data_IF_683879823130
#
_entry.id   IF_683879823130
#
_cell.length_a   1.000
_cell.length_b   1.000
_cell.length_c   1.000
_cell.angle_alpha   90.00
_cell.angle_beta   90.00
_cell.angle_gamma   90.00
#
_symmetry.space_group_name_H-M   'P 1'
#
loop_
_entity.id
_entity.type
_entity.pdbx_description
1 polymer ?
#
# COMPACT_ATOMS: atom_id res chain seq x y z
N UNK A 1 2.93 3.05 -22.52
CA UNK A 1 3.40 2.39 -21.05
C UNK A 1 1.98 2.00 -20.70
N UNK A 2 1.89 0.76 -20.12
CA UNK A 2 0.54 0.31 -19.51
C UNK A 2 0.75 1.09 -18.14
N UNK A 3 -0.97 1.90 -17.74
CA UNK A 3 -1.14 2.36 -16.78
C UNK A 3 -1.37 1.42 -15.53
N UNK A 4 -1.20 0.29 -15.76
CA UNK A 4 -1.74 -1.05 -14.60
C UNK A 4 -1.14 -0.61 -13.34
N UNK A 5 -1.95 -0.51 -12.08
CA UNK A 5 -1.16 -0.28 -10.88
C UNK A 5 -0.29 1.33 -10.45
N UNK A 6 -1.09 2.52 -11.53
CA UNK A 6 -0.25 3.64 -11.00
C UNK A 6 -0.98 3.93 -9.63
N UNK A 7 -2.07 3.56 -8.87
CA UNK A 7 -2.55 4.40 -7.90
C UNK A 7 -1.66 3.47 -6.69
N UNK A 8 -1.64 2.26 -7.05
CA UNK A 8 -0.76 1.61 -5.64
C UNK A 8 0.53 1.96 -5.85
N UNK A 9 1.24 1.88 -6.93
CA UNK A 9 2.78 2.41 -6.98
C UNK A 9 2.77 4.55 -6.66
N UNK A 10 1.59 4.62 -6.77
CA UNK A 10 1.46 6.41 -6.02
C UNK A 10 1.74 6.12 -4.46
N UNK A 11 0.66 4.97 -3.84
CA UNK A 11 0.34 4.64 -2.47
C UNK A 11 2.08 4.04 -1.91
N UNK A 12 2.92 3.32 -2.24
CA UNK A 12 3.39 3.05 -1.98
C UNK A 12 4.75 4.04 -2.17
N UNK A 13 4.86 4.54 -3.11
CA UNK A 13 6.11 5.39 -3.28
C UNK A 13 5.68 6.54 -1.84
N UNK A 14 4.61 6.64 -1.67
CA UNK A 14 4.25 8.04 -0.62
C UNK A 14 4.54 7.15 0.70
N UNK A 15 4.30 6.20 0.98
CA UNK A 15 4.77 5.57 2.08
C UNK A 15 6.02 5.34 2.04
N UNK A 16 6.84 5.01 1.23
CA UNK A 16 8.46 5.47 1.50
C UNK A 16 8.85 6.36 1.80
N UNK A 17 7.86 7.87 1.31
CA UNK A 17 8.93 9.04 1.41
C UNK A 17 8.59 9.50 2.23
N UNK A 18 7.26 9.33 3.50
CA UNK A 18 6.92 9.52 4.57
C UNK A 18 7.61 8.87 5.84
N UNK A 19 7.90 7.59 5.29
CA UNK A 19 9.00 6.77 6.28
C UNK A 19 10.58 7.45 5.95
N UNK A 20 10.72 8.01 5.12
CA UNK A 20 12.29 8.99 4.84
C UNK A 20 11.89 9.57 5.78
N UNK A 21 11.01 10.59 5.50
CA UNK A 21 11.08 12.21 6.65
C UNK A 21 10.63 11.03 7.89
N UNK A 22 10.39 10.44 8.53
CA UNK A 22 9.75 9.94 9.92
C UNK A 22 11.46 9.81 10.39
N UNK A 23 12.39 8.67 9.41
CA UNK A 23 13.47 8.82 9.81
C UNK A 23 14.47 9.69 10.13
N UNK A 24 13.97 10.42 8.91
CA UNK A 24 15.00 11.92 9.68
C UNK A 24 14.73 12.76 10.57
N UNK A 25 13.32 12.99 10.58
CA UNK A 25 12.87 13.71 11.83
C UNK A 25 13.15 13.09 13.52
N UNK A 26 13.11 11.67 12.96
CA UNK A 26 13.32 11.12 14.53
C UNK A 26 14.66 11.11 14.87
N UNK A 27 16.04 11.46 13.90
CA UNK A 27 17.38 11.42 14.20
C UNK A 27 17.40 12.82 15.42
N UNK A 28 16.63 13.64 15.30
CA UNK A 28 17.04 14.73 16.27
C UNK A 28 16.17 14.24 17.99
N UNK A 29 15.40 13.71 17.77
CA UNK A 29 14.46 13.32 19.17
C UNK A 29 15.40 12.43 19.80
N UNK A 30 15.19 12.94 21.03
CA UNK A 30 15.07 11.67 21.90
C UNK A 30 14.63 10.36 22.09
N UNK A 31 13.11 10.55 21.84
CA UNK A 31 12.31 9.60 21.78
C UNK A 31 12.62 8.58 20.83
N UNK A 32 13.17 8.38 20.32
CA UNK A 32 13.59 7.38 18.97
C UNK A 32 14.60 5.66 19.63
N UNK A 33 14.60 6.31 20.78
CA UNK A 33 14.71 4.68 21.11
C UNK A 33 13.88 3.95 22.38
N UNK A 34 12.35 4.93 22.42
CA UNK A 34 11.62 4.65 23.03
C UNK A 34 10.36 3.28 21.91
N UNK A 35 10.29 2.60 23.14
CA UNK A 35 9.65 0.89 22.35
C UNK A 35 8.46 1.12 21.31
N UNK A 36 7.46 2.42 21.78
CA UNK A 36 6.46 2.43 21.00
C UNK A 36 6.50 3.14 19.87
N UNK A 37 7.77 4.10 19.94
CA UNK A 37 8.19 4.70 18.33
C UNK A 37 8.76 3.06 17.38
N UNK A 38 9.80 2.60 18.32
CA UNK A 38 10.46 1.69 17.35
C UNK A 38 9.42 1.10 16.69
N UNK A 39 8.41 0.47 17.48
CA UNK A 39 7.38 -0.58 17.09
C UNK A 39 6.56 0.34 16.11
N UNK A 40 5.91 1.27 16.27
CA UNK A 40 5.58 2.34 14.80
C UNK A 40 6.14 2.24 13.89
N UNK A 41 7.61 2.88 13.85
CA UNK A 41 8.23 2.63 12.60
C UNK A 41 8.74 1.66 11.87
N UNK A 42 9.04 0.48 13.23
CA UNK A 42 8.95 -0.77 12.16
C UNK A 42 7.87 -1.67 11.72
N UNK A 43 6.58 -1.74 12.30
CA UNK A 43 5.31 -2.01 11.55
C UNK A 43 4.99 -1.28 10.11
N UNK A 44 5.71 0.32 9.97
CA UNK A 44 5.14 0.62 8.98
C UNK A 44 6.47 0.09 7.91
N UNK A 45 7.54 0.09 8.15
CA UNK A 45 8.32 -0.84 7.60
C UNK A 45 7.74 -2.32 7.08
N UNK A 46 7.42 -2.59 8.15
CA UNK A 46 6.95 -3.92 7.20
C UNK A 46 5.87 -3.98 6.41
N UNK A 47 5.16 -3.12 6.28
CA UNK A 47 4.48 -3.03 5.33
C UNK A 47 4.63 -2.46 4.30
N UNK A 48 6.08 -1.73 4.13
CA UNK A 48 6.07 -1.30 2.92
C UNK A 48 6.90 -2.42 2.27
N UNK A 49 7.61 -3.74 2.90
CA UNK A 49 8.18 -4.40 2.51
C UNK A 49 6.84 -5.20 2.05
N UNK A 50 5.99 -5.64 2.69
CA UNK A 50 5.20 -7.10 2.21
C UNK A 50 4.54 -6.33 1.19
N UNK A 51 4.27 -5.18 0.71
CA UNK A 51 3.22 -4.13 -0.35
C UNK A 51 4.36 -4.12 -1.23
N UNK A 52 6.17 -4.64 -1.32
CA UNK A 52 7.17 -4.58 -2.54
C UNK A 52 7.22 -5.92 -2.54
N UNK A 53 6.91 -6.72 -1.72
CA UNK A 53 6.89 -8.14 -2.49
C UNK A 53 5.62 -8.56 -3.03
N UNK A 54 4.59 -8.13 -2.97
CA UNK A 54 3.32 -8.10 -3.69
C UNK A 54 3.52 -7.05 -4.85
N UNK A 55 4.18 -6.06 -4.97
CA UNK A 55 4.53 -5.49 -6.12
C UNK A 55 5.66 -6.53 -7.31
N UNK A 56 6.02 -7.37 -6.77
CA UNK A 56 7.11 -8.12 -7.57
C UNK A 56 6.32 -9.29 -7.91
N UNK A 57 5.30 -9.33 -7.60
CA UNK A 57 4.29 -10.69 -8.20
C UNK A 57 2.97 -9.81 -8.92
N UNK A 58 2.79 -8.54 -9.14
CA UNK A 58 1.53 -8.16 -9.36
C UNK A 58 1.17 -8.41 -10.58
N UNK A 59 1.75 -8.35 -11.78
CA UNK A 59 1.61 -8.64 -12.95
C UNK A 59 1.49 -10.53 -13.11
N UNK A 60 1.27 -11.06 -12.21
CA UNK A 60 1.25 -12.49 -12.16
C UNK A 60 -0.40 -12.61 -12.47
N UNK A 61 -1.28 -12.08 -12.09
CA UNK A 61 -2.75 -12.36 -12.13
C UNK A 61 -3.05 -10.87 -11.80
N UNK A 62 -4.52 -10.94 -12.25
CA UNK A 62 -5.56 -10.17 -11.56
C UNK A 62 -6.01 -10.10 -10.16
N UNK A 63 -5.84 -11.24 -9.45
CA UNK A 63 -5.55 -11.02 -7.99
C UNK A 63 -4.70 -10.82 -7.13
N UNK A 64 -3.16 -10.90 -7.80
CA UNK A 64 -2.09 -10.48 -7.56
C UNK A 64 -1.82 -8.94 -7.46
N UNK A 65 -2.38 -8.48 -8.46
CA UNK A 65 -2.65 -7.10 -8.91
C UNK A 65 -4.01 -6.49 -7.93
N UNK A 66 -5.02 -6.75 -7.49
CA UNK A 66 -5.55 -6.39 -6.19
C UNK A 66 -4.89 -6.89 -5.59
N UNK A 67 -3.97 -7.26 -5.02
CA UNK A 67 -3.58 -7.72 -3.18
C UNK A 67 -2.39 -6.76 -3.52
N UNK A 68 -1.51 -6.38 -4.60
CA UNK A 68 -0.33 -5.23 -4.15
C UNK A 68 -1.59 -4.11 -3.82
N UNK A 69 -2.35 -3.90 -4.51
CA UNK A 69 -3.06 -2.16 -4.19
C UNK A 69 -3.43 -1.70 -3.21
N UNK A 70 -4.06 -2.99 -2.83
CA UNK A 70 -4.58 -3.11 -1.03
C UNK A 70 -3.37 -3.24 -0.94
N UNK A 71 -2.15 -3.80 -0.51
CA UNK A 71 -1.32 -3.76 0.39
C UNK A 71 -0.49 -2.57 0.66
N UNK A 72 -0.48 -1.64 -0.89
CA UNK A 72 0.32 -0.11 -0.92
C UNK A 72 -0.75 1.02 -0.38
N UNK A 73 -2.00 0.40 -0.71
CA UNK A 73 -2.93 1.44 -0.05
C UNK A 73 -3.31 1.70 1.56
N UNK A 74 -2.18 0.41 2.00
CA UNK A 74 -2.56 0.17 3.46
C UNK A 74 -1.75 0.85 4.06
N UNK A 75 -0.37 0.41 3.30
CA UNK A 75 1.15 0.70 3.83
C UNK A 75 0.91 2.35 3.44
N UNK A 76 0.77 3.18 2.71
CA UNK A 76 0.13 4.79 2.28
C UNK A 76 -0.92 4.89 3.52
N UNK A 77 -1.65 4.23 4.22
CA UNK A 77 -2.71 4.89 5.34
C UNK A 77 -1.99 5.13 6.78
N UNK A 78 -1.39 4.02 7.04
CA UNK A 78 -0.16 3.72 8.10
C UNK A 78 0.79 4.60 8.15
N UNK A 79 1.18 4.91 6.87
CA UNK A 79 2.58 5.79 6.60
C UNK A 79 2.17 7.26 7.78
N UNK A 80 0.67 7.51 6.74
CA UNK A 80 -0.03 8.93 7.17
C UNK A 80 -0.53 8.97 8.67
N UNK A 81 -1.15 7.67 9.07
CA UNK A 81 -0.73 7.67 10.59
C UNK A 81 0.11 7.90 11.20
N UNK A 82 1.27 6.77 11.27
CA UNK A 82 2.34 7.21 11.70
C UNK A 82 3.17 8.59 12.16
N UNK A 83 3.23 8.95 10.55
CA UNK A 83 3.45 10.37 10.47
C UNK A 83 2.68 11.97 11.48
N UNK A 84 1.17 11.60 11.46
CA UNK A 84 0.56 12.25 12.13
C UNK A 84 0.69 12.13 13.68
N UNK A 85 0.87 10.84 13.89
CA UNK A 85 0.78 10.82 15.39
C UNK A 85 2.54 11.06 16.47
N UNK A 86 3.29 10.74 15.35
CA UNK A 86 4.62 11.50 15.54
C UNK A 86 5.33 12.57 15.73
N UNK A 87 5.02 13.17 14.25
CA UNK A 87 4.96 14.45 14.15
C UNK A 87 4.56 15.42 14.39
N UNK A 88 3.51 15.34 14.58
CA UNK A 88 1.46 16.37 14.50
C UNK A 88 1.64 16.96 13.06
N UNK A 89 1.68 16.45 12.43
CA UNK A 89 1.14 17.06 10.98
C UNK A 89 1.68 15.88 10.06
N UNK A 90 0.64 16.02 8.69
CA UNK A 90 0.43 15.42 7.62
C UNK A 90 1.25 15.55 6.59
N UNK A 91 2.05 14.63 6.02
CA UNK A 91 2.51 14.52 4.46
C UNK A 91 1.42 14.61 3.21
N UNK A 92 1.68 15.23 1.83
CA UNK A 92 0.65 15.31 0.89
C UNK A 92 0.77 13.92 0.31
N UNK A 93 -0.48 13.50 0.32
CA UNK A 93 -0.64 11.98 -0.25
C UNK A 93 -1.27 12.47 -1.73
N UNK A 94 -0.83 11.73 -2.35
CA UNK A 94 -1.22 11.48 -4.13
C UNK A 94 -2.72 11.17 -4.07
N UNK A 95 -3.23 11.92 -5.37
CA UNK A 95 -4.50 11.72 -5.50
C UNK A 95 -4.79 10.62 -6.08
N UNK A 96 -5.90 9.76 -6.30
CA UNK A 96 -6.25 8.69 -6.66
C UNK A 96 -5.89 8.71 -8.43
N UNK A 97 -5.21 8.20 -8.86
CA UNK A 97 -5.34 8.43 -10.62
C UNK A 97 -7.05 7.46 -11.08
N UNK A 98 -7.78 8.18 -11.68
CA UNK A 98 -9.16 8.13 -11.75
C UNK A 98 -9.44 6.51 -12.37
N UNK A 99 -8.51 5.58 -13.40
CA UNK A 99 -8.15 4.75 -13.40
C UNK A 99 -8.70 3.36 -12.72
N UNK A 100 -8.09 3.30 -11.84
CA UNK A 100 -8.58 2.08 -10.55
C UNK A 100 -9.83 2.01 -9.82
N UNK A 101 -10.28 1.07 -9.70
CA UNK A 101 -11.35 0.66 -9.33
C UNK A 101 -11.19 1.03 -7.52
N UNK A 102 -11.98 2.12 -7.06
CA UNK A 102 -11.68 1.93 -5.32
C UNK A 102 -11.61 0.65 -4.57
N UNK A 103 -11.01 1.20 -3.53
CA UNK A 103 -10.55 0.05 -2.58
C UNK A 103 -11.49 -1.16 -1.70
N UNK A 104 -12.97 -0.30 -1.73
CA UNK A 104 -13.78 -1.49 -1.39
C UNK A 104 -14.35 -2.61 -2.48
N UNK A 105 -14.38 -2.08 -3.65
CA UNK A 105 -14.54 -2.21 -4.43
C UNK A 105 -13.30 -3.50 -5.21
N UNK A 106 -12.19 -3.21 -5.21
CA UNK A 106 -11.07 -4.56 -5.03
C UNK A 106 -11.00 -4.97 -4.01
N UNK A 107 -11.07 -5.14 -2.36
CA UNK A 107 -11.94 -5.76 -1.55
C UNK A 107 -13.02 -6.90 -1.71
N UNK A 108 -13.76 -6.68 -2.61
CA UNK A 108 -15.18 -7.17 -3.24
C UNK A 108 -14.55 -8.24 -3.91
N UNK A 109 -13.64 -7.55 -4.91
CA UNK A 109 -13.78 -8.75 -6.03
C UNK A 109 -12.81 -9.74 -5.95
N UNK A 110 -11.43 -9.68 -4.43
CA UNK A 110 -10.46 -10.88 -4.36
C UNK A 110 -11.51 -11.78 -3.37
N UNK A 111 -12.46 -10.98 -2.25
CA UNK A 111 -13.27 -12.08 -1.40
C UNK A 111 -14.07 -12.85 -2.52
N UNK A 112 -14.80 -11.85 -3.41
CA UNK A 112 -16.04 -12.89 -4.54
C UNK A 112 -14.94 -13.64 -5.26
N UNK A 113 -13.63 -13.34 -5.59
CA UNK A 113 -12.71 -14.63 -6.25
C UNK A 113 -11.90 -16.12 -5.43
N UNK A 114 -11.50 -15.49 -4.11
CA UNK A 114 -11.18 -16.68 -3.12
C UNK A 114 -12.11 -17.46 -2.68
N UNK A 115 -13.84 -16.50 -2.21
CA UNK A 115 -14.64 -17.64 -1.16
C UNK A 115 -16.04 -18.05 -1.89
N UNK A 116 -15.80 -17.17 -3.18
CA UNK A 116 -17.25 -17.13 -4.20
C UNK A 116 -16.44 -17.76 -5.39
N UNK A 117 -15.41 -18.47 -5.37
CA UNK A 117 -15.15 -19.07 -7.19
C UNK A 117 -15.05 -17.98 -8.10
N UNK A 118 -15.75 -16.46 -8.01
CA UNK A 118 -16.02 -15.62 -9.06
C UNK A 118 -14.47 -15.64 -9.95
N UNK A 119 -15.10 -15.37 -11.32
CA UNK A 119 -13.86 -15.21 -12.29
C UNK A 119 -13.41 -13.71 -11.89
N UNK A 120 -11.93 -13.95 -12.11
CA UNK A 120 -11.37 -12.36 -12.77
C UNK A 120 -10.89 -12.51 -13.51
N UNK A 121 -11.26 -11.34 -14.63
CA UNK A 121 -11.00 -11.06 -15.97
C UNK A 121 -9.99 -11.93 -17.00
N UNK A 122 -8.45 -12.14 -16.03
CA UNK A 122 -7.78 -13.16 -16.57
C UNK A 122 -7.88 -14.49 -17.29
N UNK A 123 -9.52 -14.98 -16.17
CA UNK A 123 -9.58 -16.22 -16.13
C UNK A 123 -10.95 -16.34 -17.22
N UNK A 124 -11.14 -15.14 -17.52
CA UNK A 124 -12.35 -15.09 -18.52
C UNK A 124 -11.63 -15.73 -20.30
N UNK A 125 -10.13 -15.02 -20.42
CA UNK A 125 -9.77 -15.60 -21.93
C UNK A 125 -9.28 -16.54 -22.25
N UNK A 126 -9.37 -17.78 -20.95
CA UNK A 126 -9.17 -19.58 -21.20
C UNK A 126 -10.29 -19.65 -21.41
N UNK A 127 -11.65 -19.39 -21.85
CA UNK A 127 -12.96 -19.97 -21.99
C UNK A 127 -13.35 -19.82 -23.73
N UNK A 128 -12.16 -19.00 -24.51
CA UNK A 128 -12.97 -18.28 -25.51
C UNK A 128 -12.37 -19.70 -27.16
#
# INVERSE_FOLDING_TARGET
>A
MSNTHSQGRGDLAHARHVEAALLDYLRGQSARHEALVIAAVGELRIRIDAADALLARADASQSAAIAFRLGAAEAARLAAQTHFELVGSSLPRPQPGSAEPALPTQRRLLGDHYLNGAALADQQRVQA
#
